data_IF_529313782773
#
_entry.id   IF_529313782773
#
_cell.length_a   1.000
_cell.length_b   1.000
_cell.length_c   1.000
_cell.angle_alpha   90.00
_cell.angle_beta   90.00
_cell.angle_gamma   90.00
#
_symmetry.space_group_name_H-M   'P 1'
#
loop_
_entity.id
_entity.type
_entity.pdbx_description
1 polymer ?
#
# COMPACT_ATOMS: atom_id res chain seq x y z
N UNK A 1 7.49 -2.63 -2.59
CA UNK A 1 7.30 -2.46 -1.51
C UNK A 1 6.48 -1.18 -0.36
N UNK A 2 7.69 -0.03 -0.40
CA UNK A 2 6.74 0.86 0.40
C UNK A 2 5.88 1.17 0.03
N UNK A 3 5.09 1.50 -0.97
CA UNK A 3 3.58 2.07 -1.77
C UNK A 3 3.15 1.18 -1.28
N UNK A 4 2.91 -0.58 -1.03
CA UNK A 4 2.00 -1.10 -0.72
C UNK A 4 2.11 -0.79 1.14
N UNK A 5 2.81 -1.39 1.46
CA UNK A 5 2.54 -0.52 3.06
C UNK A 5 1.87 0.91 3.27
N UNK A 6 2.58 2.16 2.46
CA UNK A 6 1.44 2.85 2.54
C UNK A 6 -0.27 2.77 2.06
N UNK A 7 -0.28 1.84 1.25
CA UNK A 7 -1.64 1.61 0.80
C UNK A 7 -2.41 0.98 2.68
N UNK A 8 -2.05 -0.36 3.00
CA UNK A 8 -2.30 -0.80 4.17
C UNK A 8 -2.28 0.45 5.18
N UNK A 9 -1.48 1.32 5.81
CA UNK A 9 -1.46 2.21 6.49
C UNK A 9 -2.70 3.21 6.36
N UNK A 10 -3.37 3.34 5.01
CA UNK A 10 -4.31 4.79 4.83
C UNK A 10 -6.00 3.79 5.13
N UNK A 11 -5.88 2.66 5.32
CA UNK A 11 -7.22 2.34 5.96
C UNK A 11 -7.72 2.82 7.48
N UNK A 12 -8.29 4.02 7.13
CA UNK A 12 -8.50 4.34 9.07
C UNK A 12 -8.73 3.38 10.01
N UNK A 13 -9.41 1.84 9.54
CA UNK A 13 -10.14 0.79 10.40
C UNK A 13 -8.61 -0.10 10.75
N UNK A 14 -7.65 0.23 10.39
CA UNK A 14 -6.46 -0.83 10.49
C UNK A 14 -5.90 -0.15 11.94
N UNK A 15 -5.73 -1.33 12.55
CA UNK A 15 -5.23 -1.28 13.93
C UNK A 15 -3.66 -1.55 13.88
N UNK A 16 -3.25 -1.10 12.35
CA UNK A 16 -1.52 -0.99 12.72
C UNK A 16 -1.20 0.49 12.27
N UNK A 17 -2.48 1.36 11.79
CA UNK A 17 -1.86 2.65 11.38
C UNK A 17 -0.78 3.74 12.51
N UNK A 18 -0.09 4.12 11.49
CA UNK A 18 1.34 4.48 11.91
C UNK A 18 1.60 5.56 11.08
N UNK A 19 0.71 6.96 11.98
CA UNK A 19 0.68 8.56 11.10
C UNK A 19 2.41 8.86 10.54
N UNK A 20 3.42 8.57 11.79
CA UNK A 20 4.77 8.76 11.27
C UNK A 20 4.98 8.26 10.21
N UNK A 21 4.78 6.44 9.67
CA UNK A 21 5.47 6.09 8.71
C UNK A 21 5.33 6.78 7.67
N UNK A 22 4.40 7.50 7.45
CA UNK A 22 3.83 8.66 6.24
C UNK A 22 4.50 9.13 6.07
N UNK A 23 5.01 10.14 6.96
CA UNK A 23 5.74 11.56 7.23
C UNK A 23 7.19 11.30 6.27
N UNK A 24 7.98 9.93 7.21
CA UNK A 24 9.02 9.53 6.86
C UNK A 24 9.05 9.03 5.34
N UNK A 25 8.26 8.31 4.93
CA UNK A 25 8.69 7.62 3.85
C UNK A 25 8.11 7.96 2.55
N UNK A 26 6.90 8.95 2.70
CA UNK A 26 6.55 9.91 1.29
C UNK A 26 7.14 10.80 0.77
N UNK A 27 8.01 11.62 0.96
CA UNK A 27 9.20 12.11 0.30
C UNK A 27 10.03 11.31 -0.94
N UNK A 28 10.19 9.91 0.36
CA UNK A 28 10.94 9.03 -1.34
C UNK A 28 10.01 8.58 -2.15
N UNK A 29 8.92 8.38 -2.19
CA UNK A 29 8.55 7.83 -3.27
C UNK A 29 7.86 9.05 -4.28
N UNK A 30 7.89 8.82 -6.05
CA UNK A 30 7.23 9.42 -6.70
C UNK A 30 6.10 9.61 -6.68
N UNK A 31 5.88 10.98 -6.77
CA UNK A 31 4.45 11.59 -6.44
C UNK A 31 3.37 10.90 -7.33
N UNK A 32 3.62 10.62 -8.32
CA UNK A 32 2.57 9.17 -8.52
C UNK A 32 1.70 8.21 -7.62
N UNK A 33 2.74 7.99 -6.71
CA UNK A 33 2.50 6.81 -5.82
C UNK A 33 2.06 7.29 -4.03
N UNK A 34 2.58 8.65 -4.36
CA UNK A 34 2.23 9.04 -2.92
C UNK A 34 0.75 8.88 -2.34
N UNK A 35 0.19 9.05 -3.03
CA UNK A 35 -1.38 8.60 -3.09
C UNK A 35 -2.26 7.23 -2.80
N UNK A 36 -1.30 6.22 -3.02
CA UNK A 36 -1.46 4.73 -3.66
C UNK A 36 -2.58 4.26 -2.20
N UNK A 37 -3.66 3.59 -2.39
CA UNK A 37 -4.03 3.35 -1.41
C UNK A 37 -5.12 2.07 -2.25
N UNK A 38 -5.48 0.89 -1.46
CA UNK A 38 -6.38 0.05 -1.36
C UNK A 38 -7.62 0.44 -2.78
N UNK A 39 -7.44 -0.40 -3.70
CA UNK A 39 -8.96 -0.46 -4.72
C UNK A 39 -10.36 -0.52 -3.79
N UNK A 40 -10.26 -1.89 -2.83
CA UNK A 40 -11.25 -2.21 -2.43
C UNK A 40 -10.24 -2.26 -0.95
N UNK A 41 -11.21 -1.65 0.17
CA UNK A 41 -10.72 -1.31 1.41
C UNK A 41 -11.01 -2.77 2.33
N UNK A 42 -11.87 -3.72 1.71
CA UNK A 42 -12.38 -5.01 2.41
C UNK A 42 -11.01 -6.09 2.36
N UNK A 43 -10.28 -5.68 0.96
CA UNK A 43 -9.58 -6.86 0.57
C UNK A 43 -7.81 -6.42 1.51
N UNK A 44 -8.39 -5.82 2.59
CA UNK A 44 -7.03 -5.35 3.54
C UNK A 44 -6.22 -6.20 4.43
N UNK A 45 -6.86 -7.69 4.46
CA UNK A 45 -6.59 -8.59 5.31
C UNK A 45 -5.39 -9.01 4.27
N UNK A 46 -6.00 -9.25 2.89
CA UNK A 46 -6.24 -10.16 1.85
C UNK A 46 -4.25 -9.65 1.35
N UNK A 47 -4.30 -8.98 1.46
CA UNK A 47 -3.56 -7.70 0.95
C UNK A 47 -2.02 -7.55 2.05
N UNK A 48 -2.72 -7.70 3.12
CA UNK A 48 -1.63 -7.85 4.48
C UNK A 48 -0.94 -9.12 4.10
N UNK A 49 -1.62 -9.94 4.14
CA UNK A 49 -1.21 -11.36 3.96
C UNK A 49 -0.49 -11.64 3.02
N UNK A 50 -0.42 -10.98 1.48
CA UNK A 50 0.10 -10.95 0.66
C UNK A 50 1.36 -10.37 1.01
N UNK A 51 1.56 -9.33 1.28
CA UNK A 51 2.73 -8.73 1.66
C UNK A 51 3.91 -9.73 2.79
N UNK A 52 3.04 -9.67 3.77
CA UNK A 52 3.78 -10.86 4.38
C UNK A 52 4.33 -12.14 4.10
N UNK A 53 3.42 -12.73 3.55
CA UNK A 53 4.36 -13.75 2.74
C UNK A 53 5.47 -13.12 1.91
N UNK A 54 5.10 -12.42 0.73
CA UNK A 54 6.59 -11.62 -0.32
C UNK A 54 7.32 -11.53 1.07
N UNK A 55 7.52 -11.06 1.69
CA UNK A 55 8.76 -10.37 3.22
C UNK A 55 9.45 -12.14 3.23
N UNK A 56 8.28 -12.81 3.75
CA UNK A 56 9.24 -13.66 4.71
C UNK A 56 9.83 -14.63 3.23
N UNK A 57 9.04 -14.98 2.27
CA UNK A 57 10.05 -15.58 0.97
C UNK A 57 11.07 -15.13 0.22
N UNK A 58 11.37 -13.74 0.69
CA UNK A 58 12.32 -13.43 0.18
C UNK A 58 13.18 -13.01 1.51
N UNK A 59 13.28 -13.05 2.79
CA UNK A 59 13.74 -13.25 4.11
C UNK A 59 14.44 -14.91 3.81
N UNK A 60 13.60 -15.63 3.70
CA UNK A 60 13.93 -16.93 3.45
C UNK A 60 14.74 -17.40 1.85
N UNK A 61 15.72 -16.08 1.53
CA UNK A 61 16.45 -16.38 -0.12
C UNK A 61 15.78 -16.83 -1.01
N UNK A 62 14.23 -17.28 -1.06
CA UNK A 62 13.63 -17.40 -2.29
C UNK A 62 13.80 -16.87 -3.17
N UNK A 63 13.57 -17.23 -4.40
CA UNK A 63 13.92 -16.49 -5.67
C UNK A 63 12.05 -15.40 -5.92
N UNK A 64 11.97 -14.56 -6.15
CA UNK A 64 11.03 -13.87 -6.59
C UNK A 64 10.65 -13.43 -7.81
N UNK A 65 9.75 -13.83 -8.20
CA UNK A 65 9.84 -13.12 -9.57
C UNK A 65 9.13 -11.83 -10.29
N UNK A 66 10.18 -10.59 -9.75
CA UNK A 66 9.63 -9.62 -9.07
C UNK A 66 9.11 -8.52 -10.13
N UNK A 67 8.20 -9.50 -11.67
CA UNK A 67 7.59 -8.66 -12.50
C UNK A 67 5.88 -8.85 -12.44
N UNK A 68 6.00 -10.26 -11.80
CA UNK A 68 4.53 -10.89 -11.56
C UNK A 68 4.02 -10.24 -9.72
N UNK A 69 5.02 -10.50 -9.33
CA UNK A 69 4.64 -9.81 -7.75
C UNK A 69 4.11 -8.18 -7.65
N UNK A 70 5.22 -7.12 -8.79
CA UNK A 70 4.75 -5.91 -8.92
C UNK A 70 3.54 -5.88 -9.88
N UNK A 71 2.81 -6.75 -10.26
CA UNK A 71 1.47 -7.08 -11.17
C UNK A 71 0.61 -7.04 -10.63
N UNK A 72 0.90 -8.24 -9.27
CA UNK A 72 0.15 -8.45 -8.24
C UNK A 72 -0.40 -7.65 -6.98
N UNK A 73 0.67 -6.86 -7.04
CA UNK A 73 0.75 -6.03 -6.05
C UNK A 73 0.19 -4.41 -6.19
N UNK A 74 -0.09 -4.14 -7.62
CA UNK A 74 -0.53 -3.18 -8.14
C UNK A 74 -1.91 -3.34 -8.57
N UNK A 75 -2.17 -4.69 -8.93
CA UNK A 75 -3.64 -5.30 -8.89
C UNK A 75 -4.75 -4.56 -7.69
N UNK A 76 -3.89 -4.59 -6.80
CA UNK A 76 -4.80 -4.23 -5.09
C UNK A 76 -5.04 -2.30 -5.34
N UNK A 77 -3.96 -2.36 -5.95
CA UNK A 77 -3.98 -0.58 -5.46
C UNK A 77 -4.18 0.46 -6.80
N UNK A 78 -5.10 1.74 -6.21
CA UNK A 78 -5.32 2.76 -7.17
C UNK A 78 -4.13 3.92 -6.61
N UNK A 79 -4.19 4.89 -7.78
CA UNK A 79 -2.81 6.15 -6.94
C UNK A 79 -4.00 7.08 -7.90
N UNK A 80 -4.96 7.86 -6.75
CA UNK A 80 -5.93 8.50 -6.99
C UNK A 80 -5.12 9.82 -7.29
N UNK A 81 -5.48 11.10 -7.87
CA UNK A 81 -4.75 12.35 -8.11
C UNK A 81 -5.10 13.17 -6.58
N UNK A 82 -3.73 14.10 -6.07
CA UNK A 82 -4.37 14.56 -4.96
C UNK A 82 -5.12 15.42 -4.79
N UNK A 83 -5.65 16.27 -5.62
CA UNK A 83 -7.34 16.37 -5.47
C UNK A 83 -8.33 15.53 -4.91
N UNK A 84 -8.39 14.29 -5.46
CA UNK A 84 -9.49 13.10 -5.23
C UNK A 84 -8.54 12.25 -3.70
N UNK A 85 -7.79 12.67 -3.52
CA UNK A 85 -7.11 11.82 -2.27
C UNK A 85 -7.84 12.36 -1.15
N UNK A 86 -7.98 13.96 -1.11
CA UNK A 86 -8.13 14.78 -0.34
C UNK A 86 -10.15 14.88 0.25
N UNK A 87 -10.58 14.74 -1.28
CA UNK A 87 -12.18 14.74 -1.77
C UNK A 87 -13.11 13.55 -1.16
N UNK A 88 -12.49 12.28 -0.64
CA UNK A 88 -13.22 11.04 0.21
C UNK A 88 -12.85 11.45 1.80
N UNK A 89 -12.84 12.32 2.38
CA UNK A 89 -12.84 12.47 3.58
C UNK A 89 -13.84 13.87 4.22
N UNK A 90 -14.53 14.32 3.43
CA UNK A 90 -15.82 14.56 3.56
C UNK A 90 -16.98 13.82 3.25
N UNK A 91 -17.42 12.96 3.80
CA UNK A 91 -18.92 12.19 4.02
C UNK A 91 -18.51 11.06 5.46
N UNK A 92 -18.48 11.69 6.38
CA UNK A 92 -19.92 10.78 7.56
C UNK A 92 -19.12 12.12 9.15
#
# INVERSE_FOLDING_TARGET
MVIAYMALERVKESKTYNKYFYVKYEPLIRKEYAYARLTRPADWSVFKDLMYELAFKVLQGKEVRLRSVKRKVISFLEFPNKAEAHGGAKEL
#
